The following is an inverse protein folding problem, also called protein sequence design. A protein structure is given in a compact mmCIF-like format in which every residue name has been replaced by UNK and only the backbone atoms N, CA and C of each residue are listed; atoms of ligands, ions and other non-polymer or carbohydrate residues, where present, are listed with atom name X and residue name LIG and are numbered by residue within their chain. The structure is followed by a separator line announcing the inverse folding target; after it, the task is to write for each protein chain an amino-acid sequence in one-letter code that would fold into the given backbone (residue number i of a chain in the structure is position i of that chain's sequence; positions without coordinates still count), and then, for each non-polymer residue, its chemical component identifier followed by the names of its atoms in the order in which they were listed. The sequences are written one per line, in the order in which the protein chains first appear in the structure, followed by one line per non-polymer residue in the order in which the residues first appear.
data_IF_691747242710
#
_entry.id   IF_691747242710
#
_cell.length_a   1.000
_cell.length_b   1.000
_cell.length_c   1.000
_cell.angle_alpha   90.00
_cell.angle_beta   90.00
_cell.angle_gamma   90.00
#
_symmetry.space_group_name_H-M   'P 1'
#
loop_
_entity.id
_entity.type
_entity.pdbx_description
1 polymer ?
#
# COMPACT_ATOMS: atom_id res chain seq x y z
N UNK A 1 5.24 -16.31 -2.70
CA UNK A 1 5.04 -15.86 -1.78
C UNK A 1 4.09 -14.68 -1.53
N UNK A 2 3.23 -14.25 -1.24
CA UNK A 2 2.41 -12.97 -1.29
C UNK A 2 2.78 -11.75 -0.26
N UNK A 3 3.08 -10.73 -0.64
CA UNK A 3 3.32 -9.69 0.25
C UNK A 3 2.28 -8.83 0.41
N UNK A 4 1.36 -8.24 1.36
CA UNK A 4 0.73 -6.88 1.97
C UNK A 4 1.45 -5.79 2.56
N UNK A 5 0.85 -4.84 1.80
CA UNK A 5 1.30 -3.36 2.07
C UNK A 5 0.28 -2.85 2.62
N UNK A 6 -0.02 -2.46 3.72
CA UNK A 6 -0.63 -1.44 4.41
C UNK A 6 -0.47 0.04 3.88
N UNK A 7 -1.78 0.71 3.49
CA UNK A 7 -1.62 1.80 2.59
C UNK A 7 -2.29 2.87 3.49
N UNK A 8 -0.74 3.67 3.91
CA UNK A 8 -0.73 5.08 4.76
C UNK A 8 -1.67 6.08 3.96
N UNK A 9 -2.82 6.53 4.25
CA UNK A 9 -3.65 7.79 3.86
C UNK A 9 -4.28 9.08 4.94
N UNK A 10 -4.75 9.93 4.35
CA UNK A 10 -5.63 10.62 5.29
C UNK A 10 -6.92 10.94 5.15
N UNK A 11 -7.48 9.38 4.31
CA UNK A 11 -8.88 10.14 3.50
C UNK A 11 -9.00 10.86 2.62
N UNK A 12 -7.89 10.99 1.87
CA UNK A 12 -8.34 12.04 0.70
C UNK A 12 -7.38 11.31 -0.46
N UNK A 13 -6.16 11.23 0.13
CA UNK A 13 -4.86 10.60 -0.64
C UNK A 13 -4.12 9.72 0.16
N UNK A 14 -3.43 8.90 -0.62
CA UNK A 14 -2.27 8.37 0.02
C UNK A 14 -1.00 9.34 0.30
N UNK A 15 -0.12 8.13 1.13
CA UNK A 15 0.93 9.12 1.60
C UNK A 15 1.97 9.17 0.60
N UNK A 16 2.87 9.17 0.26
CA UNK A 16 3.98 9.07 -0.03
C UNK A 16 4.77 7.80 0.45
N UNK A 17 4.51 7.75 1.23
CA UNK A 17 5.20 6.58 1.98
C UNK A 17 4.56 5.08 1.72
N UNK A 18 3.50 4.96 0.77
CA UNK A 18 2.96 4.13 0.56
C UNK A 18 3.29 3.51 -1.03
N UNK A 19 3.88 4.66 -1.77
CA UNK A 19 4.31 4.41 -2.60
C UNK A 19 5.75 3.93 -3.01
N UNK A 20 6.97 4.35 -2.00
CA UNK A 20 7.90 3.73 -1.44
C UNK A 20 7.93 2.21 -1.33
N UNK A 21 6.97 1.97 -0.43
CA UNK A 21 6.81 0.60 0.47
C UNK A 21 6.45 -0.33 -1.32
N UNK A 22 5.29 0.06 -1.95
CA UNK A 22 4.72 -0.88 -2.86
C UNK A 22 5.95 -0.86 -3.63
N UNK A 23 7.32 0.05 -4.50
CA UNK A 23 8.40 -0.16 -5.20
C UNK A 23 9.20 -1.15 -4.39
N UNK A 24 9.35 -0.86 -2.83
CA UNK A 24 9.94 -1.88 -2.16
C UNK A 24 9.29 -3.70 -2.48
N UNK A 25 8.25 -3.91 -2.24
CA UNK A 25 7.34 -4.57 -2.26
C UNK A 25 7.39 -5.33 -3.61
N UNK A 26 7.68 -4.76 -4.60
CA UNK A 26 8.03 -4.86 -5.90
C UNK A 26 9.06 -5.43 -6.24
N UNK A 27 10.06 -5.03 -5.74
CA UNK A 27 11.37 -5.66 -6.30
C UNK A 27 11.89 -6.85 -5.30
N UNK A 28 10.84 -7.26 -4.06
CA UNK A 28 11.14 -8.31 -3.70
C UNK A 28 10.38 -9.09 -4.55
N UNK A 29 9.61 -8.80 -5.36
CA UNK A 29 9.11 -10.11 -6.69
C UNK A 29 7.89 -11.01 -6.15
N UNK A 30 7.32 -11.73 -6.28
CA UNK A 30 5.53 -11.92 -6.36
C UNK A 30 4.63 -11.55 -6.02
N UNK A 31 3.31 -11.76 -5.44
CA UNK A 31 2.22 -11.16 -5.54
C UNK A 31 2.20 -10.13 -4.34
N UNK A 32 1.70 -8.88 -4.74
CA UNK A 32 1.15 -7.78 -3.96
C UNK A 32 -0.06 -7.41 -4.04
N UNK A 33 0.08 -7.79 -2.51
CA UNK A 33 -1.97 -7.29 -2.43
C UNK A 33 -1.71 -5.77 -1.40
N UNK A 34 -2.07 -5.02 -1.36
CA UNK A 34 -2.50 -3.20 -1.29
C UNK A 34 -4.05 -3.10 -0.23
N UNK A 35 -3.66 -3.45 1.21
CA UNK A 35 -4.90 -3.21 2.05
C UNK A 35 -5.09 -1.31 2.17
N UNK A 36 -6.15 -0.52 1.94
CA UNK A 36 -6.51 0.65 2.06
C UNK A 36 -7.30 0.22 3.34
N UNK A 37 -7.45 1.26 4.48
CA UNK A 37 -8.56 0.69 5.46
C UNK A 37 -8.68 2.21 5.84
N UNK A 38 -9.81 2.50 5.99
CA UNK A 38 -10.50 4.30 7.05
C UNK A 38 -12.00 3.97 6.71
N UNK A 39 -12.65 4.96 7.36
CA UNK A 39 -13.84 5.58 7.23
C UNK A 39 -14.03 5.98 6.27
N UNK A 40 -14.87 5.84 5.10
CA UNK A 40 -14.93 6.65 3.93
C UNK A 40 -13.99 6.69 3.34
N UNK A 41 -12.74 5.71 3.24
CA UNK A 41 -11.87 5.53 2.15
C UNK A 41 -12.20 5.14 1.13
N UNK A 42 -12.23 5.49 -0.24
CA UNK A 42 -12.30 5.23 -1.34
C UNK A 42 -12.18 6.34 -2.70
#
# INVERSE_FOLDING_TARGET
MAILVIAEHDNRTLKGATLNTLGAAALLGGEVHLLVAGLACG
#
